data_IF_682478401610
#
_entry.id   IF_682478401610
#
_cell.length_a   1.000
_cell.length_b   1.000
_cell.length_c   1.000
_cell.angle_alpha   90.00
_cell.angle_beta   90.00
_cell.angle_gamma   90.00
#
_symmetry.space_group_name_H-M   'P 1'
#
loop_
_entity.id
_entity.type
_entity.pdbx_description
1 polymer ?
#
# COMPACT_ATOMS: atom_id res chain seq x y z
N UNK A 1 -64.31 27.50 -32.05
CA UNK A 1 -63.24 27.92 -31.83
C UNK A 1 -63.02 27.94 -30.72
N UNK A 2 -63.80 27.52 -29.30
CA UNK A 2 -63.64 27.88 -27.66
C UNK A 2 -63.07 26.71 -27.35
N UNK A 3 -63.34 25.52 -27.92
CA UNK A 3 -62.99 24.17 -27.27
C UNK A 3 -61.61 23.96 -27.28
N UNK A 4 -60.43 24.35 -28.16
CA UNK A 4 -59.05 24.25 -28.36
C UNK A 4 -58.11 25.20 -27.15
N UNK A 5 -58.44 26.21 -27.23
CA UNK A 5 -57.99 26.97 -25.86
C UNK A 5 -57.95 26.29 -24.46
N UNK A 6 -58.96 25.83 -24.15
CA UNK A 6 -58.97 25.01 -22.74
C UNK A 6 -58.41 24.03 -22.78
N UNK A 7 -57.99 23.27 -23.35
CA UNK A 7 -56.85 21.94 -23.49
C UNK A 7 -55.56 22.67 -23.41
N UNK A 8 -55.11 24.28 -23.61
CA UNK A 8 -53.63 24.40 -23.79
C UNK A 8 -53.30 24.87 -22.07
N UNK A 9 -54.92 25.43 -21.73
CA UNK A 9 -54.32 26.07 -20.53
C UNK A 9 -54.26 24.65 -18.82
N UNK A 10 -54.85 23.57 -19.58
CA UNK A 10 -55.27 22.56 -18.95
C UNK A 10 -53.60 21.47 -18.40
N UNK A 11 -52.97 21.72 -19.79
CA UNK A 11 -51.95 21.23 -20.20
C UNK A 11 -50.30 21.99 -19.50
N UNK A 12 -50.49 23.41 -19.32
CA UNK A 12 -49.60 24.02 -18.78
C UNK A 12 -49.43 23.66 -17.26
N UNK A 13 -50.70 24.01 -16.81
CA UNK A 13 -50.70 23.65 -14.89
C UNK A 13 -49.82 21.78 -14.81
N UNK A 14 -50.39 21.22 -15.41
CA UNK A 14 -49.77 20.06 -15.00
C UNK A 14 -48.59 19.69 -15.40
N UNK A 15 -47.65 20.90 -16.21
CA UNK A 15 -45.88 20.74 -16.18
C UNK A 15 -45.76 21.62 -14.93
N UNK A 16 -45.77 22.49 -14.15
CA UNK A 16 -45.38 23.20 -13.20
C UNK A 16 -45.26 22.23 -11.81
N UNK A 17 -45.88 21.25 -11.69
CA UNK A 17 -46.33 20.00 -10.78
C UNK A 17 -44.67 18.93 -10.80
N UNK A 18 -43.84 19.48 -11.72
CA UNK A 18 -43.12 18.41 -11.51
C UNK A 18 -41.65 18.49 -10.69
N UNK A 19 -41.24 19.83 -10.18
CA UNK A 19 -40.47 20.08 -9.21
C UNK A 19 -41.24 19.59 -8.26
N UNK A 20 -41.01 18.24 -8.08
CA UNK A 20 -40.96 17.91 -6.61
C UNK A 20 -39.61 17.87 -5.64
N UNK A 21 -40.06 18.15 -4.55
CA UNK A 21 -38.78 18.12 -3.12
C UNK A 21 -38.06 17.52 -3.88
N UNK A 22 -36.53 17.16 -3.57
CA UNK A 22 -35.23 16.28 -3.61
C UNK A 22 -35.35 15.62 -2.10
N UNK A 23 -35.65 14.29 -2.30
CA UNK A 23 -34.85 13.87 -1.08
C UNK A 23 -33.47 14.19 -0.87
N UNK A 24 -33.25 15.03 0.44
CA UNK A 24 -32.58 15.81 0.87
C UNK A 24 -31.72 14.44 1.94
N UNK A 25 -31.51 13.38 1.63
CA UNK A 25 -30.44 12.44 2.45
C UNK A 25 -29.52 12.80 3.88
N UNK A 26 -28.45 13.71 3.30
CA UNK A 26 -27.87 14.25 4.10
C UNK A 26 -28.16 15.78 5.06
N UNK A 27 -29.62 16.27 4.60
CA UNK A 27 -30.08 16.78 5.55
C UNK A 27 -30.51 16.76 6.90
N UNK A 28 -29.62 16.68 8.26
CA UNK A 28 -29.62 16.02 9.05
C UNK A 28 -28.28 16.59 9.73
N UNK A 29 -27.79 16.11 11.20
CA UNK A 29 -26.77 15.84 12.15
C UNK A 29 -26.46 14.44 12.31
N UNK A 30 -25.41 14.41 11.42
CA UNK A 30 -25.93 12.96 10.68
C UNK A 30 -24.38 11.72 11.57
N UNK A 31 -24.49 12.20 13.01
CA UNK A 31 -23.99 11.53 14.22
C UNK A 31 -22.65 11.54 14.78
N UNK A 32 -21.95 10.83 15.34
CA UNK A 32 -20.31 10.78 15.39
C UNK A 32 -20.28 10.18 14.35
N UNK A 33 -20.85 9.25 13.83
CA UNK A 33 -20.14 8.22 12.95
C UNK A 33 -19.98 8.64 11.95
N UNK A 34 -20.89 9.62 10.85
CA UNK A 34 -20.64 10.46 9.58
C UNK A 34 -19.31 10.92 9.67
N UNK A 35 -19.80 11.95 11.06
CA UNK A 35 -18.57 12.92 10.89
C UNK A 35 -17.16 12.08 10.86
N UNK A 36 -16.51 11.18 11.30
CA UNK A 36 -15.80 10.39 11.23
C UNK A 36 -15.83 9.79 9.61
N UNK A 37 -16.68 9.39 8.93
CA UNK A 37 -16.68 8.86 7.67
C UNK A 37 -16.60 10.35 6.87
N UNK A 38 -16.69 11.16 7.08
CA UNK A 38 -16.38 12.47 6.49
C UNK A 38 -14.78 13.17 6.80
N UNK A 39 -13.98 12.25 7.64
CA UNK A 39 -12.43 12.88 7.43
C UNK A 39 -11.76 12.42 6.62
N UNK A 40 -11.46 12.73 5.82
CA UNK A 40 -10.69 12.57 4.71
C UNK A 40 -9.16 11.72 5.12
N UNK A 41 -9.38 10.29 4.55
CA UNK A 41 -7.79 9.62 5.20
C UNK A 41 -7.23 9.95 5.07
N UNK A 42 -6.48 10.86 4.23
CA UNK A 42 -5.28 12.16 3.98
C UNK A 42 -5.83 13.37 4.15
N UNK A 43 -4.55 13.98 4.05
CA UNK A 43 -5.02 15.59 4.19
C UNK A 43 -4.27 16.33 2.89
N UNK A 44 -5.74 17.19 2.68
CA UNK A 44 -5.66 17.58 1.16
C UNK A 44 -4.57 18.60 1.28
N UNK A 45 -4.20 18.86 0.50
CA UNK A 45 -3.07 19.76 -0.09
C UNK A 45 -3.75 21.06 -0.99
N UNK A 46 -3.05 21.90 -0.50
CA UNK A 46 -3.44 23.59 -1.09
C UNK A 46 -2.33 23.70 -2.24
N UNK A 47 -3.06 24.26 -3.07
CA UNK A 47 -2.15 24.55 -4.34
C UNK A 47 -2.65 26.21 -4.81
N UNK A 48 -2.54 27.01 -3.84
CA UNK A 48 -2.45 28.32 -3.79
C UNK A 48 -1.90 28.55 -5.55
N UNK A 49 -2.10 29.75 -6.13
CA UNK A 49 -1.70 30.53 -7.21
C UNK A 49 -0.75 31.09 -7.02
N UNK A 50 0.87 30.84 -7.90
CA UNK A 50 2.31 31.61 -7.71
C UNK A 50 2.32 32.86 -7.73
N UNK A 51 2.91 33.33 -6.61
CA UNK A 51 2.87 34.85 -6.25
C UNK A 51 4.34 35.64 -7.58
N UNK A 52 5.80 34.57 -7.58
CA UNK A 52 6.50 34.70 -7.57
C UNK A 52 7.11 33.63 -8.79
N UNK A 53 6.03 33.23 -9.68
CA UNK A 53 6.19 32.77 -11.39
C UNK A 53 6.92 33.25 -12.24
N UNK A 54 7.06 34.90 -12.36
CA UNK A 54 7.07 35.37 -13.70
C UNK A 54 6.01 35.12 -14.34
N UNK A 55 5.09 34.77 -14.36
CA UNK A 55 3.61 34.76 -15.17
C UNK A 55 2.94 36.00 -14.26
N UNK A 56 1.88 36.19 -15.62
CA UNK A 56 0.41 36.66 -15.61
C UNK A 56 -0.08 36.43 -14.49
N UNK A 57 -1.05 37.00 -13.33
CA UNK A 57 -1.98 36.31 -12.51
C UNK A 57 -3.05 35.46 -13.20
N UNK A 58 -3.75 35.36 -14.24
CA UNK A 58 -4.30 34.67 -14.81
C UNK A 58 -3.88 33.35 -15.07
N UNK A 59 -2.39 33.50 -15.62
CA UNK A 59 -1.52 32.08 -15.78
C UNK A 59 -1.30 31.25 -14.85
N UNK A 60 -0.97 31.94 -13.60
CA UNK A 60 -0.92 31.68 -12.40
C UNK A 60 -1.92 31.12 -11.89
N UNK A 61 -3.07 31.22 -11.78
CA UNK A 61 -4.22 30.25 -11.54
C UNK A 61 -4.31 29.42 -12.34
N UNK A 62 -4.42 29.65 -13.63
CA UNK A 62 -4.36 27.90 -14.20
C UNK A 62 -2.85 27.11 -14.45
N UNK A 63 -2.04 27.65 -13.98
CA UNK A 63 -1.48 26.72 -13.34
C UNK A 63 -1.26 26.11 -12.31
N UNK A 64 -1.53 26.74 -11.40
CA UNK A 64 -2.04 26.18 -9.80
C UNK A 64 -3.86 24.86 -10.15
N UNK A 65 -4.21 25.47 -10.78
CA UNK A 65 -5.59 24.56 -11.50
C UNK A 65 -5.28 22.89 -11.81
N UNK A 66 -4.14 23.52 -12.73
CA UNK A 66 -3.26 22.51 -13.75
C UNK A 66 -2.66 20.96 -12.67
N UNK A 67 -1.69 22.01 -12.10
CA UNK A 67 -0.70 21.07 -10.62
C UNK A 67 -1.85 20.87 -9.96
N UNK A 68 -2.88 21.11 -9.38
CA UNK A 68 -4.17 20.46 -8.30
C UNK A 68 -4.73 19.10 -9.41
N UNK A 69 -4.82 19.51 -10.70
CA UNK A 69 -5.17 18.15 -11.72
C UNK A 69 -4.38 17.09 -11.23
N UNK A 70 -3.33 17.34 -11.81
CA UNK A 70 -1.92 16.41 -11.60
C UNK A 70 -2.01 15.66 -10.79
N UNK A 71 -1.84 16.49 -9.55
CA UNK A 71 -1.59 15.79 -8.11
C UNK A 71 -3.02 14.79 -7.87
N UNK A 72 -4.00 15.21 -8.39
CA UNK A 72 -5.31 14.22 -7.98
C UNK A 72 -4.73 12.96 -9.02
N UNK A 73 -4.21 13.20 -10.12
CA UNK A 73 -4.33 11.91 -11.39
C UNK A 73 -2.84 11.01 -10.41
N UNK A 74 -1.96 11.75 -9.27
CA UNK A 74 -1.29 11.23 -8.74
C UNK A 74 -1.72 10.42 -7.17
N UNK A 75 -2.89 10.31 -7.22
CA UNK A 75 -3.46 9.75 -5.78
C UNK A 75 -3.27 10.72 -4.48
N UNK A 76 -2.99 12.23 -4.88
CA UNK A 76 -2.66 13.10 -3.83
C UNK A 76 -3.62 14.44 -3.65
N UNK A 77 -4.57 13.74 -2.92
CA UNK A 77 -5.62 15.33 -2.79
C UNK A 77 -5.30 16.28 -2.80
N UNK A 78 -5.29 17.36 -3.94
CA UNK A 78 -5.01 18.86 -3.98
C UNK A 78 -6.08 19.98 -4.58
N UNK A 79 -6.02 21.07 -3.94
CA UNK A 79 -7.09 21.81 -4.70
C UNK A 79 -6.62 23.09 -4.56
N UNK A 80 -7.10 24.09 -5.72
CA UNK A 80 -6.86 25.60 -5.48
C UNK A 80 -7.83 26.07 -4.38
N UNK A 81 -7.32 26.57 -3.06
CA UNK A 81 -7.62 27.66 -2.97
C UNK A 81 -6.49 28.26 -1.84
N UNK A 82 -6.81 29.36 -1.25
CA UNK A 82 -6.49 29.91 -0.12
C UNK A 82 -6.19 29.01 1.21
N UNK A 83 -5.43 28.72 1.60
CA UNK A 83 -4.59 27.88 2.63
C UNK A 83 -4.88 28.22 3.88
N UNK A 84 -5.80 27.34 4.72
CA UNK A 84 -5.97 27.80 5.79
C UNK A 84 -4.84 27.28 7.16
N UNK A 85 -5.05 27.60 7.86
CA UNK A 85 -4.00 28.00 9.39
C UNK A 85 -3.63 25.96 9.71
N UNK A 86 -4.48 25.01 9.15
CA UNK A 86 -4.08 23.44 9.56
C UNK A 86 -4.21 22.32 8.08
N UNK A 87 -3.95 23.29 6.86
CA UNK A 87 -3.51 23.00 5.78
C UNK A 87 -2.13 23.17 5.19
N UNK A 88 -1.69 21.92 4.64
CA UNK A 88 -0.32 21.65 3.87
C UNK A 88 -0.52 22.23 2.65
N UNK A 89 0.80 22.98 2.05
CA UNK A 89 0.40 24.01 0.89
C UNK A 89 1.37 23.36 -0.13
N UNK A 90 1.62 23.30 -1.37
CA UNK A 90 2.48 23.70 -2.56
C UNK A 90 2.75 24.71 -2.81
N UNK A 91 3.74 25.86 -2.73
CA UNK A 91 4.18 26.91 -2.94
C UNK A 91 4.98 27.09 -4.28
N UNK A 92 4.31 27.46 -5.65
CA UNK A 92 4.89 27.65 -6.82
C UNK A 92 5.45 28.81 -7.22
N UNK A 93 7.34 29.15 -6.96
CA UNK A 93 7.81 29.68 -8.05
C UNK A 93 8.28 29.85 -8.74
N UNK A 94 8.86 30.75 -9.60
CA UNK A 94 10.22 30.43 -11.05
C UNK A 94 11.09 31.51 -11.11
N UNK A 95 12.53 30.73 -11.34
CA UNK A 95 13.36 31.72 -11.19
C UNK A 95 14.19 31.28 -12.66
N UNK A 96 14.88 32.90 -13.26
CA UNK A 96 15.19 32.48 -14.30
C UNK A 96 16.63 32.20 -14.75
N UNK A 97 16.71 31.11 -15.06
CA UNK A 97 18.13 30.46 -15.39
C UNK A 97 18.71 30.69 -17.22
N UNK A 98 19.53 31.94 -17.73
CA UNK A 98 19.53 32.57 -18.53
C UNK A 98 18.38 32.49 -19.52
N UNK A 99 18.58 31.86 -20.66
CA UNK A 99 16.99 32.17 -21.74
C UNK A 99 16.55 30.57 -21.12
N UNK A 100 15.88 30.00 -19.80
CA UNK A 100 15.49 29.33 -19.54
C UNK A 100 14.68 30.05 -18.33
N UNK A 101 13.49 29.76 -17.68
CA UNK A 101 12.82 29.80 -16.22
C UNK A 101 12.81 28.35 -15.81
N UNK A 102 13.14 28.30 -14.91
CA UNK A 102 12.89 26.96 -13.81
C UNK A 102 11.69 27.09 -13.16
N UNK A 103 11.11 26.32 -13.14
CA UNK A 103 9.60 26.56 -11.53
C UNK A 103 10.16 25.81 -10.64
N UNK A 104 9.95 25.94 -9.57
CA UNK A 104 10.00 25.34 -8.41
C UNK A 104 8.80 25.51 -7.20
N UNK A 105 8.90 24.03 -6.73
CA UNK A 105 7.98 23.53 -5.82
C UNK A 105 8.05 23.48 -4.64
N UNK A 106 8.08 24.65 -3.26
CA UNK A 106 8.03 24.12 -2.14
C UNK A 106 7.11 23.66 -1.35
N UNK A 107 6.93 22.31 -0.54
CA UNK A 107 6.09 22.15 -0.13
C UNK A 107 6.25 22.43 1.62
N UNK A 108 4.85 23.53 1.86
CA UNK A 108 5.00 23.70 3.54
C UNK A 108 4.11 23.43 4.25
N UNK A 109 4.44 23.07 5.35
CA UNK A 109 3.40 22.72 6.61
C UNK A 109 2.02 24.03 6.58
N UNK A 110 0.79 23.76 8.00
CA UNK A 110 0.52 24.27 8.33
C UNK A 110 0.64 26.05 8.67
N UNK A 111 2.01 25.57 9.50
CA UNK A 111 3.18 26.97 10.07
C UNK A 111 3.47 27.97 9.23
N UNK A 112 3.42 27.39 8.13
CA UNK A 112 4.04 27.80 6.79
C UNK A 112 5.80 27.35 6.73
N UNK A 113 6.21 26.85 7.56
CA UNK A 113 7.15 25.82 7.60
C UNK A 113 7.81 25.33 6.55
N UNK A 114 8.79 25.54 5.64
CA UNK A 114 9.37 24.57 4.27
C UNK A 114 9.83 23.27 4.94
N UNK A 115 9.29 22.06 4.63
CA UNK A 115 9.29 20.91 4.41
C UNK A 115 10.49 19.72 3.54
N UNK A 116 9.91 20.06 2.22
CA UNK A 116 11.11 20.27 1.02
C UNK A 116 10.40 21.14 0.43
N UNK A 117 11.16 20.96 -1.07
CA UNK A 117 11.34 21.64 -2.50
C UNK A 117 11.72 20.46 -3.39
N UNK A 118 11.51 20.82 -4.74
CA UNK A 118 11.58 20.24 -5.91
C UNK A 118 11.35 21.59 -6.88
N UNK A 119 12.40 21.55 -8.25
CA UNK A 119 12.57 21.44 -9.47
C UNK A 119 11.60 21.00 -10.32
N UNK A 120 11.10 21.87 -11.00
CA UNK A 120 10.73 21.46 -12.14
C UNK A 120 11.48 21.36 -13.83
N UNK A 121 11.14 20.63 -14.68
CA UNK A 121 12.12 20.99 -16.04
C UNK A 121 12.39 22.33 -16.41
N UNK A 122 13.57 22.87 -17.03
CA UNK A 122 13.87 24.29 -17.18
C UNK A 122 12.49 24.45 -18.92
N UNK A 123 11.95 25.28 -18.68
CA UNK A 123 11.36 26.21 -20.10
C UNK A 123 12.01 27.30 -20.55
N UNK A 124 12.26 26.78 -21.92
CA UNK A 124 12.79 28.28 -22.71
C UNK A 124 11.67 29.68 -22.20
N UNK A 125 12.65 30.60 -21.97
CA UNK A 125 11.84 31.87 -21.53
C UNK A 125 10.91 32.22 -22.45
N UNK A 126 10.99 32.52 -23.59
CA UNK A 126 9.80 32.99 -24.59
C UNK A 126 8.53 31.86 -24.38
N UNK A 127 8.78 30.68 -24.65
CA UNK A 127 7.73 29.82 -24.16
C UNK A 127 7.00 29.75 -22.74
N UNK A 128 7.41 30.54 -21.91
CA UNK A 128 7.28 30.06 -20.42
C UNK A 128 6.48 31.77 -20.40
N UNK A 129 7.02 33.06 -20.98
CA UNK A 129 6.04 34.29 -21.37
C UNK A 129 5.21 34.05 -22.03
N UNK A 130 5.08 33.33 -22.86
CA UNK A 130 3.70 33.11 -23.86
C UNK A 130 2.61 32.56 -23.16
N UNK A 131 2.93 31.50 -21.84
CA UNK A 131 1.84 31.29 -20.86
C UNK A 131 0.77 30.36 -21.69
N UNK A 132 1.03 29.61 -22.65
CA UNK A 132 -0.14 28.90 -23.19
C UNK A 132 0.04 27.65 -22.26
N UNK A 133 -1.69 27.23 -22.81
CA UNK A 133 -2.17 26.10 -21.65
C UNK A 133 -1.82 24.96 -21.88
N UNK A 134 -1.18 24.34 -23.04
CA UNK A 134 -0.16 23.30 -22.87
C UNK A 134 0.93 22.96 -22.96
N UNK A 135 1.49 23.87 -22.31
CA UNK A 135 2.75 24.54 -21.64
C UNK A 135 2.69 24.21 -20.32
N UNK A 136 1.48 25.13 -19.59
CA UNK A 136 0.92 24.82 -18.41
C UNK A 136 0.78 23.59 -18.04
N UNK A 137 0.21 23.13 -18.66
CA UNK A 137 -0.04 21.51 -18.03
C UNK A 137 0.51 20.42 -18.25
N UNK A 138 1.75 20.99 -19.05
CA UNK A 138 3.04 20.03 -18.98
C UNK A 138 3.68 20.09 -18.03
N UNK A 139 4.33 21.52 -17.54
CA UNK A 139 4.61 21.66 -16.39
C UNK A 139 4.24 21.25 -15.11
N UNK A 140 3.05 21.19 -15.00
CA UNK A 140 2.04 20.26 -14.08
C UNK A 140 2.30 19.21 -14.29
N UNK A 141 1.63 18.33 -15.18
CA UNK A 141 1.93 17.23 -15.20
C UNK A 141 3.48 16.43 -14.70
N UNK A 142 4.30 16.96 -15.41
CA UNK A 142 5.70 16.71 -14.78
C UNK A 142 5.90 16.77 -13.49
N UNK A 143 5.68 18.04 -12.49
CA UNK A 143 5.56 18.33 -11.66
C UNK A 143 5.26 17.36 -10.38
N UNK A 144 3.75 17.13 -10.75
CA UNK A 144 3.69 16.13 -9.73
C UNK A 144 3.73 14.91 -9.92
N UNK A 145 4.30 14.28 -10.13
CA UNK A 145 4.92 12.94 -9.35
C UNK A 145 6.48 13.44 -8.89
N UNK A 146 7.02 14.66 -8.88
CA UNK A 146 8.19 14.86 -7.84
C UNK A 146 7.70 15.54 -6.92
N UNK A 147 6.77 16.31 -6.72
CA UNK A 147 5.91 16.65 -5.70
C UNK A 147 5.61 15.79 -4.94
N UNK A 148 4.41 14.64 -5.25
CA UNK A 148 4.81 13.26 -4.38
C UNK A 148 5.70 12.61 -4.12
N UNK A 149 6.96 12.21 -4.49
CA UNK A 149 8.21 11.68 -4.03
C UNK A 149 8.68 12.14 -2.55
N UNK A 150 8.38 13.57 -2.56
CA UNK A 150 8.61 14.79 -1.79
C UNK A 150 7.88 14.67 -0.48
N UNK A 151 6.38 14.83 -0.74
CA UNK A 151 5.85 14.77 0.00
C UNK A 151 6.29 12.87 1.07
N UNK A 152 6.24 12.63 0.03
CA UNK A 152 6.24 10.85 1.01
C UNK A 152 7.76 10.49 1.55
N UNK A 153 8.99 11.59 1.29
CA UNK A 153 10.19 11.64 1.93
C UNK A 153 9.89 12.26 3.40
N UNK A 154 9.14 13.66 3.10
CA UNK A 154 8.81 14.05 4.47
C UNK A 154 8.00 13.20 5.63
N UNK A 155 7.02 12.10 5.15
CA UNK A 155 6.63 11.80 6.43
C UNK A 155 7.26 10.54 6.75
N UNK A 156 8.08 9.72 5.57
CA UNK A 156 8.94 9.03 5.61
C UNK A 156 10.15 8.99 7.02
N UNK A 157 10.86 10.62 6.78
CA UNK A 157 11.51 11.26 8.04
C UNK A 157 11.04 11.61 9.05
N UNK A 158 9.11 12.02 9.44
CA UNK A 158 8.67 12.29 10.12
C UNK A 158 8.12 11.04 10.95
N UNK A 159 8.08 9.70 10.20
CA UNK A 159 7.84 8.58 10.75
C UNK A 159 9.21 7.90 11.56
N UNK A 160 10.03 8.47 10.93
CA UNK A 160 11.81 8.23 11.69
C UNK A 160 12.04 8.72 12.59
N UNK A 161 11.98 9.60 12.22
CA UNK A 161 11.85 11.21 13.93
C UNK A 161 10.98 10.68 15.22
N UNK A 162 9.89 9.63 14.89
CA UNK A 162 9.11 9.48 16.19
C UNK A 162 9.40 8.35 16.67
N UNK A 163 9.73 8.00 18.14
CA UNK A 163 9.77 6.82 18.29
C UNK A 163 9.68 5.86 18.54
N UNK A 164 7.27 6.28 18.67
CA UNK A 164 6.16 5.61 18.40
C UNK A 164 6.11 4.99 17.41
N UNK A 165 5.95 5.91 16.02
CA UNK A 165 6.02 5.18 14.67
C UNK A 165 6.30 4.08 14.89
N UNK A 166 5.46 3.12 13.42
CA UNK A 166 5.17 1.90 13.15
C UNK A 166 6.86 1.40 12.30
N UNK A 167 7.50 2.54 11.82
CA UNK A 167 8.90 2.46 11.70
C UNK A 167 9.63 2.32 12.66
N UNK A 168 9.54 2.65 13.70
CA UNK A 168 10.61 1.85 14.67
C UNK A 168 10.18 1.76 15.97
N UNK A 169 9.04 0.66 15.53
CA UNK A 169 8.66 -0.47 16.71
C UNK A 169 8.01 -1.76 15.64
N UNK A 170 8.37 -3.12 16.47
CA UNK A 170 7.57 -4.13 15.41
C UNK A 170 5.44 -3.35 15.78
N UNK A 171 4.91 -3.90 14.50
CA UNK A 171 3.14 -3.42 14.61
C UNK A 171 2.88 -4.72 15.82
N UNK A 172 1.99 -4.26 15.92
CA UNK A 172 0.65 -4.99 17.44
C UNK A 172 0.28 -5.40 16.55
N UNK A 173 -0.31 -6.50 16.10
CA UNK A 173 -1.20 -7.35 15.29
C UNK A 173 -1.88 -8.13 15.89
N UNK A 174 -3.84 -7.34 15.96
CA UNK A 174 -4.55 -8.97 16.78
C UNK A 174 -4.90 -9.73 15.05
N UNK A 175 -5.22 -10.92 15.66
CA UNK A 175 -5.79 -12.08 14.73
C UNK A 175 -6.85 -12.72 15.35
N UNK A 176 -7.84 -11.72 15.05
CA UNK A 176 -9.15 -12.48 15.34
C UNK A 176 -9.23 -13.69 15.20
N UNK A 177 -10.31 -14.65 15.43
CA UNK A 177 -11.46 -15.90 15.04
C UNK A 177 -11.68 -15.97 13.73
N UNK A 178 -11.37 -17.01 12.98
CA UNK A 178 -11.39 -16.66 12.04
C UNK A 178 -13.26 -17.56 12.20
N UNK A 179 -13.56 -17.28 10.67
CA UNK A 179 -15.22 -17.72 10.44
C UNK A 179 -15.21 -18.28 9.37
N UNK A 180 -16.61 -19.49 9.36
CA UNK A 180 -17.03 -19.79 8.16
C UNK A 180 -15.93 -21.03 7.78
N UNK A 181 -15.40 -21.60 8.49
CA UNK A 181 -14.64 -22.85 8.30
C UNK A 181 -15.67 -24.45 9.11
N UNK A 182 -15.47 -25.07 8.12
CA UNK A 182 -16.15 -26.50 8.40
C UNK A 182 -15.13 -27.04 9.68
N UNK A 183 -16.15 -28.12 10.29
CA UNK A 183 -15.23 -28.46 11.49
C UNK A 183 -14.57 -27.77 12.38
N UNK A 184 -13.46 -27.75 13.02
CA UNK A 184 -12.48 -27.18 13.48
C UNK A 184 -11.79 -25.82 12.91
N UNK A 185 -11.83 -25.97 11.91
CA UNK A 185 -11.00 -25.16 11.11
C UNK A 185 -10.80 -24.00 11.35
N UNK A 186 -11.80 -22.99 11.98
CA UNK A 186 -11.90 -21.62 12.67
C UNK A 186 -10.64 -21.91 13.65
N UNK A 187 -11.04 -22.43 14.83
CA UNK A 187 -9.91 -22.80 15.79
C UNK A 187 -8.63 -23.32 15.21
N UNK A 188 -8.14 -24.25 14.30
CA UNK A 188 -7.15 -24.23 13.92
C UNK A 188 -6.50 -23.60 12.86
N UNK A 189 -6.85 -22.80 11.81
CA UNK A 189 -6.50 -21.71 11.65
C UNK A 189 -6.53 -20.62 12.32
N UNK A 190 -6.85 -20.25 13.38
CA UNK A 190 -6.73 -18.91 14.16
C UNK A 190 -5.35 -19.68 15.03
N UNK A 191 -5.45 -20.62 15.46
CA UNK A 191 -4.22 -20.54 16.13
C UNK A 191 -2.64 -20.40 15.29
N UNK A 192 -2.61 -21.85 14.11
CA UNK A 192 -1.82 -21.55 13.12
C UNK A 192 -1.68 -20.12 12.65
N UNK A 193 -2.43 -19.40 12.42
CA UNK A 193 -2.34 -18.25 11.64
C UNK A 193 -1.42 -17.14 13.15
N UNK A 194 -1.99 -16.99 14.57
CA UNK A 194 -1.11 -16.18 15.42
C UNK A 194 0.58 -16.87 15.28
N UNK A 195 0.77 -18.16 15.65
CA UNK A 195 1.72 -18.99 15.55
C UNK A 195 2.78 -18.44 14.44
N UNK A 196 2.65 -18.70 13.18
CA UNK A 196 3.06 -18.32 11.69
C UNK A 196 3.59 -17.16 11.82
N UNK A 197 2.42 -15.89 12.46
CA UNK A 197 2.66 -14.51 11.87
C UNK A 197 3.87 -13.91 13.00
N UNK A 198 3.55 -14.47 14.44
CA UNK A 198 4.58 -14.07 15.79
C UNK A 198 6.18 -14.06 15.34
N UNK A 199 6.18 -15.25 14.48
CA UNK A 199 7.92 -15.63 14.41
C UNK A 199 8.13 -14.95 13.26
N UNK A 200 7.43 -14.06 12.51
CA UNK A 200 7.56 -13.14 11.29
C UNK A 200 8.01 -12.18 11.80
N UNK A 201 7.57 -11.64 13.12
CA UNK A 201 8.55 -9.79 13.44
C UNK A 201 7.17 -9.47 14.74
N UNK A 202 5.46 -9.29 13.84
CA UNK A 202 4.78 -8.48 14.64
C UNK A 202 4.64 -9.00 15.62
N UNK A 203 4.15 -8.32 17.15
CA UNK A 203 3.73 -8.92 18.34
C UNK A 203 2.26 -9.24 18.01
N UNK A 204 1.97 -10.30 18.13
CA UNK A 204 0.55 -10.84 18.13
C UNK A 204 -0.13 -11.15 19.16
N UNK A 205 -1.24 -10.16 19.03
CA UNK A 205 -2.10 -9.81 20.30
C UNK A 205 -3.83 -11.11 19.84
N UNK A 206 -3.99 -11.40 20.98
CA UNK A 206 -5.44 -11.76 21.00
C UNK A 206 -7.05 -11.04 21.43
N UNK A 207 -6.80 -9.71 21.75
CA UNK A 207 -7.39 -8.86 21.71
C UNK A 207 -7.20 -7.87 20.91
N UNK A 208 -8.44 -7.14 20.58
CA UNK A 208 -8.26 -5.64 19.77
C UNK A 208 -7.51 -4.27 20.68
N UNK A 209 -7.42 -4.40 21.77
CA UNK A 209 -6.90 -3.93 22.49
C UNK A 209 -5.32 -3.86 22.35
N UNK A 210 -4.77 -1.65 21.55
CA UNK A 210 -3.75 -1.80 21.57
C UNK A 210 -3.18 -2.16 20.28
N UNK A 211 -3.67 -3.03 19.64
CA UNK A 211 -3.75 -3.15 18.29
C UNK A 211 -3.34 -2.14 17.12
N UNK A 212 -2.12 -2.07 16.21
CA UNK A 212 -2.03 -1.25 15.09
C UNK A 212 -3.04 -1.67 14.21
N UNK A 213 -3.48 -3.00 13.97
CA UNK A 213 -3.56 -3.96 12.96
C UNK A 213 -4.68 -4.80 13.26
N UNK A 214 -5.82 -5.11 13.05
CA UNK A 214 -6.84 -6.43 12.86
C UNK A 214 -6.84 -7.32 12.22
N UNK A 215 -6.14 -8.49 11.83
CA UNK A 215 -5.91 -9.58 11.05
C UNK A 215 -7.42 -10.43 11.41
N UNK A 216 -8.17 -10.58 10.14
CA UNK A 216 -9.63 -11.09 10.40
C UNK A 216 -9.68 -11.85 9.39
N UNK A 217 -10.02 -13.66 9.60
CA UNK A 217 -10.03 -14.66 8.58
C UNK A 217 -11.34 -14.60 8.21
N UNK A 218 -11.45 -15.22 6.69
CA UNK A 218 -12.95 -15.36 6.74
C UNK A 218 -12.86 -16.44 5.80
N UNK A 219 -13.40 -17.83 5.43
CA UNK A 219 -13.25 -19.23 4.71
C UNK A 219 -15.39 -19.36 4.33
N UNK A 220 -15.29 -19.80 3.19
CA UNK A 220 -15.74 -20.28 2.28
C UNK A 220 -16.04 -21.14 1.62
N UNK A 221 -16.85 -21.92 1.69
CA UNK A 221 -16.71 -23.25 1.03
C UNK A 221 -17.90 -23.53 0.12
N UNK A 222 -17.58 -23.79 -1.32
CA UNK A 222 -18.84 -24.11 -2.31
C UNK A 222 -18.85 -25.16 -2.85
N UNK A 223 -19.25 -26.15 -2.82
CA UNK A 223 -20.01 -27.45 -3.74
C UNK A 223 -19.53 -26.83 -4.75
N UNK A 224 -18.73 -27.84 -5.69
CA UNK A 224 -18.88 -28.15 -7.56
C UNK A 224 -18.76 -28.92 -8.13
N UNK A 225 -18.94 -29.02 -9.44
CA UNK A 225 -19.57 -30.23 -10.22
C UNK A 225 -17.99 -31.69 -9.64
N UNK A 226 -18.22 -32.54 -9.69
CA UNK A 226 -17.67 -34.01 -9.92
C UNK A 226 -17.14 -34.14 -8.23
N UNK A 227 -18.26 -34.01 -7.79
CA UNK A 227 -17.94 -34.13 -6.01
C UNK A 227 -16.49 -33.45 -5.62
N UNK A 228 -16.36 -32.03 -6.33
CA UNK A 228 -15.47 -31.26 -5.54
C UNK A 228 -15.87 -30.34 -4.83
N UNK A 229 -15.29 -29.44 -3.65
CA UNK A 229 -15.57 -28.19 -3.40
C UNK A 229 -14.26 -27.30 -3.23
N UNK A 230 -14.66 -26.36 -3.45
CA UNK A 230 -13.71 -25.19 -3.64
C UNK A 230 -14.25 -24.28 -2.15
N UNK A 231 -13.09 -23.76 -2.19
CA UNK A 231 -12.28 -23.39 -0.49
C UNK A 231 -11.41 -22.11 -0.87
N UNK A 232 -12.06 -21.01 -0.51
CA UNK A 232 -11.59 -19.53 -0.21
C UNK A 232 -11.60 -19.15 0.73
N UNK A 233 -10.37 -18.74 1.21
CA UNK A 233 -10.12 -17.84 2.80
C UNK A 233 -9.77 -17.29 2.21
N UNK A 234 -9.85 -15.35 3.00
CA UNK A 234 -9.54 -14.91 2.90
C UNK A 234 -9.31 -14.00 4.30
N UNK A 235 -7.96 -13.61 4.01
CA UNK A 235 -7.10 -12.59 5.25
C UNK A 235 -7.33 -11.18 5.10
N UNK A 236 -8.41 -10.61 5.72
CA UNK A 236 -8.23 -9.11 5.78
C UNK A 236 -7.84 -8.28 6.55
N UNK A 237 -6.56 -7.56 6.29
CA UNK A 237 -6.18 -6.35 7.41
C UNK A 237 -6.60 -4.99 7.33
N UNK A 238 -7.13 -5.22 8.12
CA UNK A 238 -7.98 -3.53 8.73
C UNK A 238 -7.00 -2.86 9.62
N UNK A 239 -7.26 -1.38 9.85
CA UNK A 239 -6.50 -0.82 10.87
C UNK A 239 -7.55 -0.98 12.20
N UNK A 240 -6.81 -0.42 13.27
CA UNK A 240 -7.68 -0.08 14.81
C UNK A 240 -9.13 0.07 14.06
N UNK A 241 -9.19 1.62 13.30
CA UNK A 241 -10.18 2.26 13.14
C UNK A 241 -11.05 1.44 12.43
N UNK A 242 -10.34 0.39 11.92
CA UNK A 242 -11.75 -0.94 11.10
C UNK A 242 -11.80 -0.69 9.81
N UNK A 243 -10.78 0.49 8.82
CA UNK A 243 -10.51 0.38 7.71
C UNK A 243 -9.72 -0.86 6.96
N UNK A 244 -10.46 -1.29 6.11
CA UNK A 244 -9.39 -2.54 5.23
C UNK A 244 -8.25 -1.50 4.45
N UNK A 245 -6.98 -2.01 4.66
CA UNK A 245 -6.30 -1.53 4.10
C UNK A 245 -5.22 -2.63 3.14
N UNK A 246 -5.85 -3.99 3.12
CA UNK A 246 -5.64 -5.12 2.22
C UNK A 246 -6.08 -6.37 2.66
N UNK A 247 -6.32 -7.44 1.76
CA UNK A 247 -6.41 -8.46 1.92
C UNK A 247 -5.37 -9.55 1.27
N UNK A 248 -5.34 -10.88 1.79
CA UNK A 248 -4.81 -12.06 0.97
C UNK A 248 -5.96 -12.83 1.03
N UNK A 249 -5.72 -13.83 -0.64
CA UNK A 249 -6.86 -14.87 -0.69
C UNK A 249 -6.03 -16.10 -1.71
N UNK A 250 -6.58 -17.38 -0.94
CA UNK A 250 -6.47 -18.87 -1.15
C UNK A 250 -7.75 -19.15 -2.05
N UNK A 251 -7.20 -20.25 -2.88
CA UNK A 251 -8.23 -20.76 -3.64
C UNK A 251 -7.74 -21.90 -4.00
N UNK A 252 -8.41 -23.21 -3.92
CA UNK A 252 -8.61 -24.48 -3.77
C UNK A 252 -9.60 -25.17 -4.16
N UNK A 253 -9.49 -25.75 -5.09
CA UNK A 253 -10.27 -27.23 -5.23
C UNK A 253 -9.74 -28.72 -4.81
N UNK A 254 -11.30 -29.36 -3.50
CA UNK A 254 -10.68 -30.03 -2.80
C UNK A 254 -11.49 -31.22 -3.41
N UNK A 255 -11.72 -32.65 -3.04
CA UNK A 255 -12.50 -33.97 -2.68
C UNK A 255 -13.89 -33.00 -1.69
N UNK A 256 -14.77 -33.10 -2.00
CA UNK A 256 -15.97 -32.98 -0.86
C UNK A 256 -15.44 -33.30 0.22
N UNK A 257 -15.78 -32.71 0.83
CA UNK A 257 -16.34 -33.70 2.63
C UNK A 257 -14.14 -33.69 3.43
N UNK A 258 -13.44 -33.48 2.66
CA UNK A 258 -12.08 -33.65 2.53
C UNK A 258 -11.73 -32.88 4.47
N UNK A 259 -12.66 -31.52 4.28
CA UNK A 259 -12.31 -30.67 5.18
C UNK A 259 -13.83 -30.67 6.35
N UNK A 260 -14.71 -31.52 6.99
CA UNK A 260 -15.71 -31.38 7.27
C UNK A 260 -15.30 -31.50 8.94
N UNK A 261 -14.41 -31.87 9.28
CA UNK A 261 -13.75 -32.47 10.55
C UNK A 261 -12.33 -31.86 10.85
N UNK A 262 -11.06 -32.44 10.98
CA UNK A 262 -9.99 -31.81 11.41
C UNK A 262 -8.66 -31.12 10.23
N UNK A 263 -8.55 -30.02 10.36
CA UNK A 263 -8.23 -29.00 9.76
C UNK A 263 -6.66 -29.05 9.72
N UNK A 264 -5.68 -29.87 11.15
CA UNK A 264 -4.83 -29.40 12.12
C UNK A 264 -3.57 -29.71 10.53
N UNK A 265 -3.27 -30.57 9.92
CA UNK A 265 -2.34 -30.63 8.84
C UNK A 265 -2.57 -29.62 7.49
N UNK A 266 -3.89 -28.98 7.34
CA UNK A 266 -4.15 -28.36 6.58
C UNK A 266 -3.89 -27.17 6.64
N UNK A 267 -4.77 -26.69 7.82
CA UNK A 267 -3.61 -25.22 8.34
C UNK A 267 -2.94 -25.18 8.83
N UNK A 268 -2.06 -25.72 9.05
CA UNK A 268 -0.68 -25.81 9.13
C UNK A 268 0.26 -24.82 8.01
N UNK A 269 -0.14 -25.65 6.65
CA UNK A 269 0.09 -25.24 5.10
C UNK A 269 -0.43 -24.10 4.56
N UNK A 270 -1.97 -23.71 4.85
CA UNK A 270 -2.63 -22.58 5.19
C UNK A 270 -1.82 -21.25 5.33
N UNK A 271 -1.86 -21.43 6.90
CA UNK A 271 -1.86 -20.01 7.51
C UNK A 271 -0.13 -20.13 6.95
N UNK A 272 1.16 -21.13 7.31
CA UNK A 272 2.29 -20.43 6.54
C UNK A 272 2.06 -20.10 5.39
N UNK A 273 1.61 -20.01 4.27
CA UNK A 273 1.89 -19.11 3.04
C UNK A 273 0.76 -17.81 3.43
N UNK A 274 -0.31 -17.77 4.10
CA UNK A 274 -1.32 -16.52 3.94
C UNK A 274 -0.08 -15.83 4.96
N UNK A 275 0.68 -16.01 6.30
CA UNK A 275 1.23 -15.13 7.41
C UNK A 275 2.15 -14.34 6.36
N UNK A 276 2.91 -14.95 5.27
CA UNK A 276 3.98 -14.48 4.63
C UNK A 276 3.22 -13.25 3.61
N UNK A 277 2.09 -13.42 3.25
CA UNK A 277 1.69 -12.42 2.39
C UNK A 277 0.73 -11.50 3.49
N UNK A 278 0.60 -11.60 4.42
CA UNK A 278 -0.17 -10.52 5.65
C UNK A 278 0.91 -9.94 6.26
N UNK A 279 2.01 -10.31 6.35
CA UNK A 279 3.17 -10.22 6.96
C UNK A 279 3.90 -8.75 6.00
N UNK A 280 4.02 -9.04 4.93
CA UNK A 280 4.04 -7.96 3.49
C UNK A 280 3.42 -6.85 3.84
N UNK A 281 2.03 -7.10 3.83
CA UNK A 281 1.49 -6.36 3.73
C UNK A 281 0.93 -5.28 5.42
N UNK A 282 1.62 -5.85 6.37
CA UNK A 282 1.95 -5.10 7.89
C UNK A 282 3.15 -4.07 7.65
N UNK A 283 4.04 -4.52 6.42
CA UNK A 283 5.24 -4.02 6.37
C UNK A 283 5.42 -2.93 5.72
N UNK A 284 4.43 -3.17 4.60
CA UNK A 284 3.85 -1.61 3.74
C UNK A 284 3.36 -0.72 4.20
N UNK A 285 2.41 -1.10 5.38
CA UNK A 285 1.52 -0.06 5.96
C UNK A 285 2.48 0.53 6.91
N UNK A 286 3.70 -0.10 7.35
CA UNK A 286 4.42 0.38 8.74
C UNK A 286 5.60 1.01 8.01
N UNK A 287 5.63 1.45 7.06
CA UNK A 287 6.71 2.43 6.44
C UNK A 287 8.10 1.74 5.88
N UNK A 288 8.06 0.24 6.05
CA UNK A 288 9.24 -0.86 5.95
C UNK A 288 10.06 -1.13 4.76
N UNK A 289 9.08 -0.91 3.41
CA UNK A 289 9.14 -0.90 1.83
C UNK A 289 9.04 -0.48 1.43
N UNK A 290 9.06 1.19 2.06
CA UNK A 290 10.10 2.28 1.48
C UNK A 290 11.60 2.16 0.90
N UNK A 291 12.04 1.93 2.14
CA UNK A 291 13.81 1.43 1.98
C UNK A 291 14.04 0.30 0.70
N UNK A 292 13.07 -0.81 0.83
CA UNK A 292 13.45 -2.10 -0.21
C UNK A 292 13.12 -1.56 -1.47
N UNK A 293 11.94 -0.88 -1.50
CA UNK A 293 11.95 -0.48 -3.33
C UNK A 293 13.06 0.70 -3.32
N UNK A 294 13.34 1.36 -2.93
CA UNK A 294 15.29 2.02 -3.28
C UNK A 294 16.40 0.95 -3.49
N UNK A 295 16.54 -0.09 -3.07
CA UNK A 295 17.35 -0.83 -3.16
C UNK A 295 16.91 -2.12 -4.44
N UNK A 296 15.65 -2.68 -4.56
CA UNK A 296 15.32 -3.25 -5.51
C UNK A 296 14.94 -2.09 -6.80
N UNK A 297 15.93 -1.39 -7.61
CA UNK A 297 16.06 -0.85 -9.49
C UNK A 297 15.61 -2.10 -10.06
N UNK A 298 14.16 -3.31 -10.15
CA UNK A 298 14.21 -4.21 -11.55
C UNK A 298 12.95 -4.15 -11.78
N UNK A 299 12.31 -4.25 -12.79
CA UNK A 299 10.95 -4.35 -12.82
C UNK A 299 10.16 -5.37 -12.81
N UNK A 300 8.76 -5.33 -12.39
CA UNK A 300 8.43 -6.43 -11.27
C UNK A 300 8.00 -7.70 -12.64
N UNK A 301 7.75 -9.05 -11.69
CA UNK A 301 7.03 -9.99 -12.00
C UNK A 301 5.44 -9.82 -11.67
N UNK A 302 4.87 -9.74 -11.89
CA UNK A 302 3.42 -10.20 -11.98
C UNK A 302 3.45 -11.65 -12.16
N UNK A 303 3.45 -12.81 -10.68
CA UNK A 303 2.98 -14.09 -10.83
C UNK A 303 1.89 -14.73 -11.15
N UNK A 304 1.89 -14.71 -12.58
CA UNK A 304 0.42 -15.58 -12.71
C UNK A 304 1.09 -17.02 -13.00
N UNK A 305 0.39 -18.36 -11.90
CA UNK A 305 0.82 -19.85 -12.23
C UNK A 305 -0.20 -19.60 -13.05
N UNK A 306 0.37 -20.65 -14.41
CA UNK A 306 0.16 -21.71 -14.79
C UNK A 306 0.09 -22.76 -14.94
N UNK A 307 -0.46 -23.82 -14.96
CA UNK A 307 -0.27 -25.03 -14.96
C UNK A 307 -0.61 -26.47 -14.10
N UNK A 308 -1.60 -27.33 -14.02
CA UNK A 308 -1.69 -27.90 -13.48
C UNK A 308 -1.71 -29.26 -15.31
N UNK A 309 -1.10 -29.79 -14.99
CA UNK A 309 -1.34 -31.25 -16.06
C UNK A 309 -0.77 -31.64 -17.41
N UNK A 310 0.54 -32.54 -16.95
CA UNK A 310 0.77 -33.94 -17.47
C UNK A 310 1.09 -34.84 -16.92
N UNK A 311 0.31 -36.15 -16.89
CA UNK A 311 0.25 -37.54 -16.44
C UNK A 311 1.45 -38.02 -17.53
N UNK A 312 1.48 -39.34 -17.00
CA UNK A 312 1.79 -40.79 -17.73
C UNK A 312 3.31 -41.17 -17.93
N UNK A 313 4.04 -42.19 -16.89
CA UNK A 313 4.45 -42.87 -17.70
C UNK A 313 4.15 -44.44 -16.56
N UNK A 314 3.54 -45.14 -17.11
CA UNK A 314 3.40 -46.74 -16.33
C UNK A 314 4.57 -47.44 -17.59
N UNK A 315 4.87 -48.18 -17.34
CA UNK A 315 6.08 -48.56 -18.26
C UNK A 315 7.33 -49.47 -17.59
N UNK A 316 6.63 -50.91 -16.73
CA UNK A 316 7.91 -52.00 -16.52
C UNK A 316 9.52 -51.70 -16.54
N UNK A 317 9.81 -51.99 -15.23
CA UNK A 317 11.38 -53.14 -15.51
C UNK A 317 11.25 -54.39 -13.99
N UNK A 318 11.61 -55.13 -13.42
CA UNK A 318 11.70 -56.33 -12.78
C UNK A 318 12.43 -57.17 -12.99
N UNK A 319 13.48 -57.24 -12.51
CA UNK A 319 14.18 -58.38 -12.93
C UNK A 319 15.69 -58.85 -13.85
N UNK A 320 16.37 -58.91 -14.08
CA UNK A 320 17.79 -59.90 -13.03
C UNK A 320 19.20 -59.82 -14.05
N UNK A 321 19.80 -60.55 -12.46
CA UNK A 321 21.24 -61.14 -13.15
C UNK A 321 22.58 -60.15 -13.97
N UNK A 322 23.65 -59.68 -13.07
CA UNK A 322 24.97 -60.71 -12.29
C UNK A 322 25.57 -60.70 -13.48
N UNK A 323 27.24 -60.84 -13.33
CA UNK A 323 28.31 -60.07 -12.94
C UNK A 323 29.59 -60.52 -13.84
N UNK A 324 30.75 -59.44 -13.62
CA UNK A 324 32.06 -59.81 -13.54
C UNK A 324 33.02 -58.52 -13.44
N UNK A 325 34.18 -58.84 -12.25
CA UNK A 325 34.87 -57.53 -11.88
C UNK A 325 36.21 -57.22 -12.85
N UNK A 326 37.59 -56.96 -12.28
CA UNK A 326 37.74 -55.26 -11.75
C UNK A 326 38.98 -55.23 -12.22
N UNK A 327 39.76 -53.75 -11.98
CA UNK A 327 40.37 -53.39 -12.07
C UNK A 327 40.62 -52.64 -10.79
N UNK A 328 41.13 -51.84 -9.91
CA UNK A 328 42.97 -51.64 -9.33
C UNK A 328 43.72 -50.55 -9.73
N UNK A 329 44.00 -49.72 -8.31
CA UNK A 329 44.46 -48.54 -8.82
C UNK A 329 44.23 -47.74 -7.37
N UNK A 330 44.39 -47.80 -6.28
CA UNK A 330 45.65 -47.83 -5.69
C UNK A 330 46.13 -46.14 -5.41
N UNK A 331 46.37 -45.43 -4.36
CA UNK A 331 46.65 -44.19 -3.86
C UNK A 331 46.80 -43.29 -2.65
N UNK A 332 46.80 -43.84 -1.38
CA UNK A 332 46.99 -42.87 -0.73
C UNK A 332 48.61 -43.42 -0.25
N UNK A 333 48.58 -42.45 0.62
CA UNK A 333 49.10 -41.90 2.25
C UNK A 333 49.60 -41.00 2.96
N UNK A 334 48.61 -40.26 4.19
CA UNK A 334 49.18 -40.06 5.08
C UNK A 334 50.67 -38.54 5.05
N UNK A 335 50.63 -37.74 5.75
CA UNK A 335 50.12 -37.47 7.07
C UNK A 335 50.67 -36.06 8.15
N UNK A 336 50.37 -35.95 8.85
CA UNK A 336 50.46 -34.79 10.20
C UNK A 336 51.47 -33.60 10.01
N UNK A 337 50.94 -32.37 10.89
CA UNK A 337 51.21 -31.80 11.57
C UNK A 337 50.28 -30.64 12.47
N UNK A 338 50.73 -30.68 13.57
CA UNK A 338 50.24 -29.27 14.57
C UNK A 338 51.52 -28.82 15.11
N UNK A 339 51.87 -28.27 16.37
CA UNK A 339 50.92 -27.21 16.35
C UNK A 339 51.79 -25.68 17.16
N UNK A 340 51.62 -25.05 17.76
CA UNK A 340 52.32 -24.20 18.34
C UNK A 340 52.55 -22.78 17.89
N UNK A 341 52.24 -21.45 18.36
CA UNK A 341 52.16 -20.70 19.50
C UNK A 341 52.32 -19.44 19.52
N UNK A 342 51.77 -18.41 19.99
CA UNK A 342 52.24 -17.00 21.09
C UNK A 342 51.44 -15.87 21.80
N UNK A 343 50.48 -15.85 22.07
CA UNK A 343 50.64 -14.88 23.64
C UNK A 343 51.34 -13.54 23.35
N UNK A 344 50.36 -12.98 24.03
CA UNK A 344 50.31 -11.70 24.57
C UNK A 344 50.64 -10.65 23.90
N UNK A 345 49.73 -9.29 24.75
CA UNK A 345 49.74 -8.41 25.83
C UNK A 345 48.95 -7.46 25.76
N UNK A 346 48.08 -7.43 26.84
CA UNK A 346 48.10 -5.91 27.43
C UNK A 346 47.80 -4.97 26.76
N UNK A 347 47.07 -3.91 26.82
CA UNK A 347 46.55 -2.81 27.33
C UNK A 347 45.41 -2.12 27.88
N UNK A 348 45.08 -1.77 29.49
CA UNK A 348 43.75 -1.47 29.44
C UNK A 348 44.51 -0.13 30.40
N UNK A 349 43.58 0.84 31.37
CA UNK A 349 43.01 2.02 30.58
C UNK A 349 43.69 3.01 31.32
N UNK A 350 43.19 4.39 31.05
CA UNK A 350 43.13 5.48 31.57
C UNK A 350 42.18 6.74 30.82
N UNK A 351 41.34 7.36 31.14
CA UNK A 351 40.56 7.93 32.57
C UNK A 351 40.27 8.93 32.29
N UNK A 352 39.15 9.33 32.73
CA UNK A 352 38.23 10.85 33.40
C UNK A 352 37.80 11.86 32.43
N UNK A 353 37.11 12.79 32.80
CA UNK A 353 36.47 14.01 33.22
C UNK A 353 35.71 14.94 31.85
N UNK A 354 34.79 15.26 32.75
CA UNK A 354 34.06 16.73 32.84
C UNK A 354 34.25 17.41 31.74
N UNK A 355 33.35 17.43 30.91
CA UNK A 355 32.05 19.05 30.86
C UNK A 355 30.76 18.99 30.77
#
# INVERSE_FOLDING_TARGET
>A
MMMRLGSLGLLLCLALSACGDLPEPFLGNPGATARRLAQPATPLLAVPPGSDTLLPDAANQDLANQLATALQATEIPAMVHTPDKHVWRVITRAERDGDFVRPLFSIRDPQGKEEGSTEGEKVPLQTWADASPDMLHQVAAEAAPRIGAVLSGIRLAEDKANPNSLYNRPAKVEVAEVTGAPGDGDMALTQQMRLRLAVLGPIVLTTPTDADFVVQGVVRVVPIEKRQERVEIQWILKTAAGDERGRVIQLNEIPAGTLDHYWGDVAVVVAAEASKGVNNLIRRQSGHDADAAQQSGAPGTQQTNPGASAAQQSGAAVGSAQPSGPVAGAGQPKDSHQPVGHQADSHKPDQAALR
#
